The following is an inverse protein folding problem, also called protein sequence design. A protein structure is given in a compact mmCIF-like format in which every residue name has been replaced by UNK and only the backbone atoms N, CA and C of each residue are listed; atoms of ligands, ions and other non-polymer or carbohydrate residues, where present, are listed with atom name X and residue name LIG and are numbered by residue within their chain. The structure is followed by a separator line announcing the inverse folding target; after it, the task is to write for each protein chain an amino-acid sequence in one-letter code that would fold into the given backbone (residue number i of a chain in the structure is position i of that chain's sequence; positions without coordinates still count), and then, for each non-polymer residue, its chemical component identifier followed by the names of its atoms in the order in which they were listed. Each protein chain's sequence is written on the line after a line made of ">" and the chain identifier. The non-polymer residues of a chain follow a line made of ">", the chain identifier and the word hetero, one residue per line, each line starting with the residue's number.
data_IF_246021896907
#
_entry.id   IF_246021896907
#
_cell.length_a   1.000
_cell.length_b   1.000
_cell.length_c   1.000
_cell.angle_alpha   90.00
_cell.angle_beta   90.00
_cell.angle_gamma   90.00
#
_symmetry.space_group_name_H-M   'P 1'
#
loop_
_entity.id
_entity.type
_entity.pdbx_description
1 polymer ?
#
# COMPACT_ATOMS: atom_id res chain seq x y z
N UNK A 1 18.25 9.30 2.78
CA UNK A 1 16.98 8.67 2.24
C UNK A 1 16.47 9.18 1.61
N UNK A 2 16.12 8.76 0.36
CA UNK A 2 14.54 9.39 -0.50
C UNK A 2 13.11 8.76 -0.36
N UNK A 3 12.92 9.12 0.54
CA UNK A 3 11.42 8.47 0.56
C UNK A 3 10.66 8.97 -1.57
N UNK A 4 10.37 7.63 -1.26
CA UNK A 4 9.88 7.68 -3.08
C UNK A 4 8.55 7.13 -3.36
N UNK A 5 7.59 7.34 -2.39
CA UNK A 5 5.94 7.14 -2.97
C UNK A 5 5.83 6.43 -4.42
N UNK A 6 6.31 7.30 -4.86
CA UNK A 6 5.98 7.29 -6.66
C UNK A 6 6.71 5.64 -7.13
N UNK A 7 7.53 5.20 -6.49
CA UNK A 7 8.32 4.11 -6.81
C UNK A 7 7.43 3.08 -6.54
N UNK A 8 7.20 2.89 -4.90
CA UNK A 8 6.30 1.86 -4.26
C UNK A 8 5.21 1.90 -5.05
N UNK A 9 4.19 2.84 -5.34
CA UNK A 9 2.92 2.68 -5.90
C UNK A 9 3.59 1.97 -7.48
N UNK A 10 4.40 2.08 -7.96
CA UNK A 10 4.42 1.43 -8.78
C UNK A 10 4.90 0.40 -8.94
N UNK A 11 5.62 -0.27 -8.17
CA UNK A 11 6.18 -1.52 -8.00
C UNK A 11 4.76 -2.48 -7.54
N UNK A 12 4.19 -1.92 -6.55
CA UNK A 12 2.70 -2.57 -6.09
C UNK A 12 2.00 -2.58 -6.96
N UNK A 13 1.40 -1.60 -7.72
CA UNK A 13 0.72 -1.97 -9.10
C UNK A 13 1.16 -2.86 -9.81
N UNK A 14 2.77 -2.92 -10.19
CA UNK A 14 2.96 -4.12 -11.38
C UNK A 14 2.67 -5.06 -10.84
N UNK A 15 2.99 -5.51 -9.46
CA UNK A 15 2.86 -6.44 -8.93
C UNK A 15 1.88 -7.32 -8.92
N UNK A 16 0.56 -5.99 -9.22
CA UNK A 16 -0.91 -6.54 -8.72
C UNK A 16 -1.26 -6.38 -10.25
N UNK A 17 -0.37 -6.45 -11.13
CA UNK A 17 -1.05 -6.41 -12.55
C UNK A 17 -2.36 -5.47 -13.03
N UNK A 18 -1.85 -4.71 -12.03
CA UNK A 18 -3.18 -3.43 -12.60
C UNK A 18 -1.98 -2.30 -13.51
N UNK A 19 -2.76 -2.25 -14.72
CA UNK A 19 -2.75 -0.90 -15.25
C UNK A 19 -2.49 0.79 -14.73
N UNK A 20 -1.83 1.69 -14.82
CA UNK A 20 -2.11 2.96 -14.19
C UNK A 20 -3.67 3.50 -14.42
N UNK A 21 -4.13 3.05 -15.37
CA UNK A 21 -5.57 3.08 -15.74
C UNK A 21 -6.65 3.13 -14.58
N UNK A 22 -6.19 1.31 -14.54
CA UNK A 22 -6.77 0.43 -14.17
C UNK A 22 -6.69 0.83 -12.21
N UNK A 23 -5.45 1.41 -11.42
CA UNK A 23 -5.01 1.72 -10.42
C UNK A 23 -6.01 3.34 -10.31
N UNK A 24 -6.10 3.92 -10.92
CA UNK A 24 -6.77 5.33 -11.00
C UNK A 24 -8.31 4.86 -11.07
N UNK A 25 -8.91 3.98 -11.42
CA UNK A 25 -9.96 3.77 -11.22
C UNK A 25 -10.27 3.10 -9.85
N UNK A 26 -9.69 2.64 -9.63
CA UNK A 26 -9.84 1.80 -8.12
C UNK A 26 -9.87 3.51 -7.21
N UNK A 27 -8.78 4.23 -7.76
CA UNK A 27 -8.61 5.21 -6.40
C UNK A 27 -9.52 6.18 -6.59
N UNK A 28 -10.16 6.86 -7.83
CA UNK A 28 -10.81 7.63 -7.95
C UNK A 28 -10.25 8.80 -8.33
N UNK A 29 -8.93 8.59 -9.16
CA UNK A 29 -7.92 10.02 -9.41
C UNK A 29 -7.77 9.58 -11.45
N UNK A 30 -7.30 10.38 -11.98
CA UNK A 30 -7.17 10.19 -13.21
C UNK A 30 -6.07 9.31 -13.78
N UNK A 31 -5.90 8.73 -14.55
CA UNK A 31 -4.69 8.27 -15.04
C UNK A 31 -3.34 8.79 -15.23
N UNK A 32 -3.81 10.15 -15.12
CA UNK A 32 -2.68 11.47 -15.99
C UNK A 32 -2.39 11.62 -13.99
N UNK A 33 -3.00 11.73 -13.29
CA UNK A 33 -2.72 12.06 -11.66
C UNK A 33 -1.52 10.79 -11.15
N UNK A 34 -2.47 9.33 -11.63
CA UNK A 34 -1.09 8.10 -11.13
C UNK A 34 0.42 8.32 -11.90
N UNK A 35 0.43 8.47 -13.04
CA UNK A 35 1.72 9.03 -14.02
C UNK A 35 1.90 9.76 -13.37
N UNK A 36 1.87 11.06 -12.57
CA UNK A 36 2.16 12.21 -11.99
C UNK A 36 3.12 11.57 -10.84
N UNK A 37 1.98 10.57 -9.92
CA UNK A 37 3.05 10.23 -8.46
C UNK A 37 3.64 8.81 -9.01
N UNK A 38 3.77 8.31 -9.88
CA UNK A 38 4.66 7.22 -10.26
C UNK A 38 6.10 7.91 -10.43
N UNK A 39 6.03 9.00 -11.65
CA UNK A 39 7.20 9.88 -11.57
C UNK A 39 7.76 10.80 -10.77
N UNK A 40 6.94 10.99 -9.15
CA UNK A 40 7.20 11.85 -8.04
C UNK A 40 6.91 13.49 -8.70
N UNK A 41 6.28 13.83 -10.06
CA UNK A 41 6.06 14.78 -10.24
C UNK A 41 5.06 15.57 -9.55
N UNK A 42 3.80 14.64 -8.99
CA UNK A 42 3.19 15.18 -7.45
C UNK A 42 2.76 14.06 -6.38
N UNK A 43 2.29 14.40 -5.59
CA UNK A 43 2.19 13.57 -4.37
C UNK A 43 1.07 13.62 -4.16
N UNK A 44 0.72 12.30 -4.24
CA UNK A 44 -0.67 12.23 -3.56
C UNK A 44 -1.26 12.81 -2.26
N UNK A 45 -2.61 12.90 -2.45
CA UNK A 45 -3.13 13.49 -0.86
C UNK A 45 -3.40 12.29 0.14
N UNK A 46 -3.03 12.86 1.37
CA UNK A 46 -3.30 12.10 2.45
C UNK A 46 -4.79 11.14 1.97
N UNK A 47 -5.95 10.84 1.90
CA UNK A 47 -6.81 10.43 1.49
C UNK A 47 -6.43 9.45 -0.05
N UNK A 48 -5.79 9.87 -0.65
CA UNK A 48 -5.44 8.82 -1.72
C UNK A 48 -4.06 7.93 -1.39
N UNK A 49 -3.06 8.49 -0.79
CA UNK A 49 -2.29 7.39 0.12
C UNK A 49 -2.92 6.23 0.78
N UNK A 50 -3.86 7.36 1.95
CA UNK A 50 -5.05 5.59 2.38
C UNK A 50 -5.94 4.58 1.29
N UNK A 51 -6.34 4.91 0.38
CA UNK A 51 -6.93 4.38 -0.54
C UNK A 51 -5.91 3.34 -0.90
N UNK A 52 -4.67 3.96 -1.54
CA UNK A 52 -3.65 3.24 -2.17
C UNK A 52 -2.94 1.84 -0.71
N UNK A 53 -2.91 2.64 0.22
CA UNK A 53 -2.79 1.43 1.15
C UNK A 53 -3.64 0.33 1.63
N UNK A 54 -4.75 1.33 1.25
CA UNK A 54 -6.13 -0.39 1.34
C UNK A 54 -5.54 -1.19 0.05
N UNK A 55 -5.71 -0.52 -0.23
CA UNK A 55 -5.94 -1.43 -2.30
C UNK A 55 -4.85 -2.65 -2.50
N UNK A 56 -3.44 -2.05 -1.31
CA UNK A 56 -2.41 -2.99 -1.57
C UNK A 56 -2.19 -3.82 -0.39
N UNK A 57 -3.37 -3.09 0.37
CA UNK A 57 -2.75 -3.77 2.05
C UNK A 57 -1.62 -3.62 2.46
N UNK A 58 -0.90 -2.22 2.46
CA UNK A 58 0.30 -1.88 2.95
C UNK A 58 -0.37 -0.88 3.59
N UNK A 59 0.99 -0.34 4.57
CA UNK A 59 0.47 0.98 5.36
C UNK A 59 0.42 1.89 4.62
N UNK A 60 0.74 3.31 5.25
CA UNK A 60 0.89 4.51 4.57
C UNK A 60 2.14 4.84 5.11
N UNK A 61 2.68 4.17 5.90
CA UNK A 61 4.33 4.78 6.48
C UNK A 61 5.17 3.74 5.75
N UNK A 62 4.64 2.21 4.80
CA UNK A 62 5.75 1.28 3.77
C UNK A 62 5.50 2.54 2.68
N UNK A 63 4.41 3.20 2.35
CA UNK A 63 4.68 3.89 0.96
C UNK A 63 5.17 4.96 0.84
N UNK A 64 5.19 5.71 2.04
CA UNK A 64 5.77 7.07 2.61
C UNK A 64 7.56 6.88 2.75
N UNK A 65 8.04 5.21 2.70
CA UNK A 65 9.38 4.88 3.28
C UNK A 65 9.90 4.72 4.52
N UNK A 66 8.88 5.38 5.64
CA UNK A 66 9.30 5.81 6.39
C UNK A 66 9.94 4.76 7.33
N UNK A 67 11.06 4.57 7.38
CA UNK A 67 11.84 3.51 8.14
C UNK A 67 11.64 1.58 7.72
N UNK A 68 11.80 2.39 6.75
CA UNK A 68 11.46 1.15 5.80
C UNK A 68 12.30 -0.52 6.18
N UNK A 69 13.07 -0.47 6.86
CA UNK A 69 13.77 -1.74 7.97
C UNK A 69 12.38 -2.12 8.81
N UNK A 70 12.56 -1.18 9.47
CA UNK A 70 11.32 -1.21 10.96
C UNK A 70 10.17 -1.21 10.24
N UNK A 71 9.29 -0.89 9.46
CA UNK A 71 8.23 -1.45 8.47
C UNK A 71 8.14 -1.91 8.21
N UNK A 72 9.29 -3.14 6.88
CA UNK A 72 9.23 -4.22 6.83
C UNK A 72 8.86 -5.34 7.44
N UNK A 73 9.91 -5.31 8.57
CA UNK A 73 10.06 -6.00 9.95
C UNK A 73 8.78 -6.24 10.57
N UNK A 74 8.04 -5.07 11.01
CA UNK A 74 6.63 -4.97 11.88
C UNK A 74 5.82 -5.32 10.49
N UNK A 75 5.65 -4.60 9.50
CA UNK A 75 4.40 -5.56 8.82
C UNK A 75 4.46 -6.47 8.67
N UNK A 76 5.64 -7.07 8.23
CA UNK A 76 5.83 -8.80 7.54
C UNK A 76 5.27 -9.73 8.99
N UNK A 77 6.09 -9.32 10.09
CA UNK A 77 5.55 -9.92 11.51
C UNK A 77 4.33 -9.63 11.44
N UNK A 78 3.61 -8.32 11.69
CA UNK A 78 2.32 -8.14 11.88
C UNK A 78 1.25 -9.44 11.12
N UNK A 79 1.60 -9.13 9.98
CA UNK A 79 0.55 -9.37 8.75
C UNK A 79 0.52 -11.11 9.26
N UNK A 80 1.82 -11.75 9.45
CA UNK A 80 1.97 -13.03 9.59
C UNK A 80 1.29 -13.23 11.19
N UNK A 81 1.86 -12.61 12.36
CA UNK A 81 1.16 -12.77 13.51
C UNK A 81 -0.18 -12.17 12.84
N UNK A 82 -1.22 -11.14 12.44
CA UNK A 82 -2.55 -11.19 12.20
C UNK A 82 -2.82 -11.96 11.63
N UNK A 83 -2.59 -12.53 10.55
CA UNK A 83 -3.51 -13.89 10.41
C UNK A 83 -3.56 -15.14 11.22
N UNK A 84 -2.35 -15.70 11.79
CA UNK A 84 -2.37 -16.69 13.28
C UNK A 84 -3.39 -16.04 14.15
N UNK A 85 -3.06 -14.77 14.85
CA UNK A 85 -4.49 -14.33 15.73
C UNK A 85 -6.21 -14.37 15.15
N UNK A 86 -5.90 -13.70 13.49
CA UNK A 86 -7.21 -14.23 13.36
C UNK A 86 -8.01 -15.47 13.01
N UNK A 87 -6.92 -16.19 13.19
CA UNK A 87 -7.85 -17.63 12.67
C UNK A 87 -7.96 -18.33 14.34
N UNK A 88 -6.76 -17.98 15.04
CA UNK A 88 -6.79 -18.26 16.28
C UNK A 88 -8.09 -17.80 17.06
N UNK A 89 -8.38 -16.53 16.82
CA UNK A 89 -9.81 -16.02 17.13
C UNK A 89 -11.31 -16.47 16.76
N UNK A 90 -10.78 -17.04 15.37
CA UNK A 90 -12.13 -17.47 14.85
C UNK A 90 -12.34 -18.85 15.52
N UNK A 91 -11.20 -19.09 16.11
CA UNK A 91 -11.98 -21.04 16.25
C UNK A 91 -12.36 -20.98 17.63
N UNK A 92 -11.54 -19.59 18.37
CA UNK A 92 -12.29 -19.41 19.86
C UNK A 92 -13.40 -19.11 19.66
N UNK A 93 -14.13 -18.19 18.68
CA UNK A 93 -15.07 -18.10 18.26
C UNK A 93 -16.50 -18.54 18.11
N UNK A 94 -15.96 -19.99 17.63
CA UNK A 94 -16.37 -20.64 17.10
C UNK A 94 -16.77 -21.91 17.76
N UNK A 95 -16.00 -21.83 18.67
CA UNK A 95 -15.81 -23.13 20.07
C UNK A 95 -17.28 -22.33 20.84
#
# INVERSE_FOLDING_TARGET
>A
MNINVGEKVKELRMANGLTQSGLAEKIGVTTSAVSSYEVSARQPSYDVLVKISRIFNVTTDYLLGKSDKDVIDVTELSIKQRNLIRETIKEFKNV
#
